data_IF_131564076105
#
_entry.id   IF_131564076105
#
_cell.length_a   1.000
_cell.length_b   1.000
_cell.length_c   1.000
_cell.angle_alpha   90.00
_cell.angle_beta   90.00
_cell.angle_gamma   90.00
#
_symmetry.space_group_name_H-M   'P 1'
#
loop_
_entity.id
_entity.type
_entity.pdbx_description
1 polymer ?
#
# COMPACT_ATOMS: atom_id res chain seq x y z
N UNK A 1 41.95 -21.67 40.23
CA UNK A 1 41.15 -21.78 39.31
C UNK A 1 40.31 -20.22 38.40
N UNK A 2 40.32 -20.18 37.08
CA UNK A 2 40.08 -19.02 36.57
C UNK A 2 39.07 -19.31 35.59
N UNK A 3 38.94 -18.22 35.64
CA UNK A 3 37.47 -17.79 34.07
C UNK A 3 36.36 -17.94 35.13
N UNK A 4 34.88 -17.30 34.18
CA UNK A 4 34.55 -16.08 33.78
C UNK A 4 33.94 -15.35 34.18
N UNK A 5 33.49 -13.93 34.30
CA UNK A 5 32.96 -13.03 34.30
C UNK A 5 31.53 -13.30 33.23
N UNK A 6 30.34 -13.46 33.47
CA UNK A 6 29.42 -12.88 32.83
C UNK A 6 28.45 -11.71 33.26
N UNK A 7 28.94 -10.63 33.26
CA UNK A 7 28.43 -9.16 32.86
C UNK A 7 27.78 -8.87 31.97
N UNK A 8 26.12 -9.36 32.52
CA UNK A 8 25.36 -9.39 31.83
C UNK A 8 24.89 -8.08 31.21
N UNK A 9 25.30 -7.17 31.00
CA UNK A 9 24.94 -5.64 30.49
C UNK A 9 23.39 -5.51 30.20
N UNK A 10 22.85 -4.96 30.79
CA UNK A 10 20.97 -4.63 30.73
C UNK A 10 20.76 -4.40 29.06
N UNK A 11 19.47 -5.30 28.82
CA UNK A 11 19.24 -4.64 27.46
C UNK A 11 19.14 -3.34 27.05
N UNK A 12 19.90 -2.94 26.45
CA UNK A 12 19.87 -1.22 26.04
C UNK A 12 18.18 -0.61 25.44
N UNK A 13 18.11 -0.01 26.19
CA UNK A 13 16.26 0.72 25.40
C UNK A 13 16.87 1.27 24.08
N UNK A 14 15.78 0.72 23.40
CA UNK A 14 15.22 1.47 22.11
C UNK A 14 14.58 0.92 20.95
N UNK A 15 15.23 -0.05 20.81
CA UNK A 15 15.41 -0.81 19.18
C UNK A 15 14.46 -2.63 19.12
N UNK A 16 12.91 -1.72 18.95
CA UNK A 16 11.83 -2.77 18.75
C UNK A 16 12.19 -2.93 17.10
N UNK A 17 13.40 -3.69 17.22
CA UNK A 17 13.43 -4.44 15.03
C UNK A 17 11.80 -5.21 15.29
N UNK A 18 11.42 -5.05 14.19
CA UNK A 18 10.52 -5.81 13.17
C UNK A 18 11.13 -7.10 13.12
N UNK A 19 10.20 -8.54 13.46
CA UNK A 19 10.67 -9.66 13.17
C UNK A 19 10.50 -9.26 11.71
N UNK A 20 11.23 -10.30 11.22
CA UNK A 20 11.41 -10.11 9.67
C UNK A 20 10.11 -10.80 9.09
N UNK A 21 9.25 -11.64 9.39
CA UNK A 21 7.89 -11.83 9.50
C UNK A 21 7.02 -10.13 9.26
N UNK A 22 7.07 -9.21 9.99
CA UNK A 22 6.42 -8.42 10.20
C UNK A 22 7.16 -7.59 9.11
N UNK A 23 7.80 -7.63 8.88
CA UNK A 23 8.86 -6.29 7.60
C UNK A 23 8.31 -7.35 6.43
N UNK A 24 8.05 -8.73 5.59
CA UNK A 24 7.23 -9.10 4.78
C UNK A 24 5.99 -8.77 4.75
N UNK A 25 5.07 -8.63 5.82
CA UNK A 25 3.50 -8.37 5.85
C UNK A 25 3.38 -7.17 5.50
N UNK A 26 4.67 -6.29 5.94
CA UNK A 26 4.77 -4.65 5.65
C UNK A 26 4.42 -4.37 4.52
N UNK A 27 5.76 -5.06 3.94
CA UNK A 27 6.10 -5.07 2.10
C UNK A 27 4.82 -5.19 1.28
N UNK A 28 4.26 -6.67 1.68
CA UNK A 28 3.23 -7.35 1.11
C UNK A 28 1.80 -6.11 1.35
N UNK A 29 1.95 -5.58 1.75
CA UNK A 29 0.35 -4.22 2.24
C UNK A 29 1.31 -3.18 1.41
N UNK A 30 1.90 -2.95 1.55
CA UNK A 30 2.51 -1.68 0.31
C UNK A 30 2.37 -1.99 -1.09
N UNK A 31 3.16 -3.39 -1.27
CA UNK A 31 2.31 -3.71 -2.73
C UNK A 31 0.85 -3.67 -3.18
N UNK A 32 -0.08 -4.26 -2.46
CA UNK A 32 -1.12 -4.16 -2.16
C UNK A 32 -1.39 -2.87 -2.89
N UNK A 33 -1.30 -2.12 -2.12
CA UNK A 33 -1.25 -0.68 -2.07
C UNK A 33 -1.19 -0.03 -3.78
N UNK A 34 0.10 -0.39 -3.92
CA UNK A 34 0.39 0.05 -5.34
C UNK A 34 -0.37 -0.52 -6.60
N UNK A 35 -0.96 -1.96 -6.28
CA UNK A 35 -1.37 -2.41 -7.72
C UNK A 35 -3.10 -1.42 -7.06
N UNK A 36 -3.24 -1.36 -6.42
CA UNK A 36 -4.54 -0.48 -6.21
C UNK A 36 -4.38 0.84 -6.89
N UNK A 37 -3.17 1.62 -6.55
CA UNK A 37 -3.22 2.97 -7.37
C UNK A 37 -2.97 2.43 -8.89
N UNK A 38 -2.70 2.03 -9.21
CA UNK A 38 -2.28 1.20 -10.55
C UNK A 38 -3.68 1.12 -11.18
N UNK A 39 -4.69 0.02 -10.79
CA UNK A 39 -5.84 0.00 -11.03
C UNK A 39 -6.54 1.35 -11.37
N UNK A 40 -6.34 2.13 -10.13
CA UNK A 40 -6.89 3.68 -10.30
C UNK A 40 -6.44 4.12 -11.60
N UNK A 41 -5.28 4.24 -12.00
CA UNK A 41 -4.87 4.96 -13.30
C UNK A 41 -5.78 4.37 -14.43
N UNK A 42 -6.04 3.31 -14.45
CA UNK A 42 -6.48 2.57 -15.54
C UNK A 42 -7.96 3.07 -15.81
N UNK A 43 -8.60 3.62 -15.03
CA UNK A 43 -10.01 4.19 -14.78
C UNK A 43 -10.59 5.03 -15.74
N UNK A 44 -9.56 6.33 -15.64
CA UNK A 44 -9.87 7.17 -17.23
C UNK A 44 -9.48 6.45 -17.84
N UNK A 45 -8.99 5.82 -18.58
CA UNK A 45 -8.72 5.22 -20.13
C UNK A 45 -9.94 4.02 -20.28
N UNK A 46 -9.99 3.30 -18.97
CA UNK A 46 -11.71 2.64 -18.99
C UNK A 46 -12.75 3.31 -19.60
N UNK A 47 -12.83 4.71 -19.10
CA UNK A 47 -14.22 5.25 -19.68
C UNK A 47 -14.31 5.81 -20.80
N UNK A 48 -13.16 5.93 -21.41
CA UNK A 48 -12.95 6.70 -22.43
C UNK A 48 -12.71 5.74 -23.54
N UNK A 49 -11.92 5.16 -23.64
CA UNK A 49 -11.93 3.89 -24.62
C UNK A 49 -13.18 3.16 -25.42
N UNK A 50 -14.30 3.12 -24.60
CA UNK A 50 -15.52 2.90 -25.58
C UNK A 50 -16.43 4.13 -26.44
N UNK A 51 -15.97 5.19 -25.84
CA UNK A 51 -16.35 6.44 -26.75
C UNK A 51 -15.35 6.51 -27.94
N UNK A 52 -13.99 5.94 -27.69
CA UNK A 52 -13.04 6.19 -29.36
C UNK A 52 -13.70 5.02 -30.19
N UNK A 53 -14.40 4.10 -30.01
CA UNK A 53 -14.49 2.65 -30.82
C UNK A 53 -15.84 3.51 -31.71
N UNK A 54 -15.33 3.35 -32.98
CA UNK A 54 -15.94 3.55 -34.33
C UNK A 54 -17.35 2.63 -34.33
N UNK A 55 -16.78 0.80 -33.89
CA UNK A 55 -17.64 -0.10 -34.61
C UNK A 55 -19.17 -0.36 -33.53
N UNK A 56 -18.95 0.16 -32.50
CA UNK A 56 -20.14 -0.10 -30.67
C UNK A 56 -21.33 0.70 -31.10
N UNK A 57 -22.64 -0.33 -30.88
CA UNK A 57 -23.73 0.49 -30.80
C UNK A 57 -24.32 1.23 -29.43
N UNK A 58 -24.63 2.10 -29.61
CA UNK A 58 -24.94 3.54 -28.45
C UNK A 58 -25.50 2.46 -27.34
N UNK A 59 -25.87 1.50 -27.15
CA UNK A 59 -26.63 0.73 -26.22
C UNK A 59 -25.16 0.19 -25.66
N UNK A 60 -24.47 -0.91 -26.13
CA UNK A 60 -23.16 -1.53 -25.78
C UNK A 60 -22.45 -0.26 -25.26
N UNK A 61 -22.27 0.59 -25.77
CA UNK A 61 -21.04 1.83 -25.40
C UNK A 61 -21.46 2.51 -23.90
N UNK A 62 -22.67 2.77 -23.99
CA UNK A 62 -23.13 3.09 -22.70
C UNK A 62 -23.36 2.12 -21.48
N UNK A 63 -23.44 0.48 -21.99
CA UNK A 63 -23.12 -0.66 -21.26
C UNK A 63 -21.67 -0.88 -20.45
N UNK A 64 -21.04 -0.43 -21.68
CA UNK A 64 -19.41 -0.37 -21.22
C UNK A 64 -19.01 0.84 -20.18
N UNK A 65 -19.57 1.60 -20.52
CA UNK A 65 -18.90 2.99 -20.06
C UNK A 65 -20.15 3.01 -18.41
N UNK A 66 -20.82 2.71 -18.38
CA UNK A 66 -21.63 2.40 -16.94
C UNK A 66 -21.09 1.68 -16.28
N UNK A 67 -20.25 0.33 -16.41
CA UNK A 67 -19.50 -1.09 -16.36
C UNK A 67 -18.31 -0.26 -15.17
N UNK A 68 -17.82 0.14 -16.68
CA UNK A 68 -16.81 1.17 -16.22
C UNK A 68 -16.89 1.71 -15.21
N UNK A 69 -17.63 2.65 -15.00
CA UNK A 69 -17.81 4.10 -13.96
C UNK A 69 -18.04 3.42 -12.79
N UNK A 70 -19.11 1.99 -12.87
CA UNK A 70 -19.74 2.09 -10.78
C UNK A 70 -17.94 1.24 -10.68
N UNK A 71 -17.48 0.17 -11.16
CA UNK A 71 -16.31 -0.48 -11.15
C UNK A 71 -15.14 0.85 -10.29
N UNK A 72 -14.71 1.81 -11.33
CA UNK A 72 -14.09 2.55 -10.69
C UNK A 72 -14.59 3.59 -9.17
N UNK A 73 -15.27 3.76 -9.45
CA UNK A 73 -16.15 4.59 -7.97
C UNK A 73 -16.10 3.25 -6.90
N UNK A 74 -16.79 1.96 -7.16
CA UNK A 74 -15.88 0.55 -5.98
C UNK A 74 -14.52 1.05 -5.74
N UNK A 75 -13.58 0.54 -6.95
CA UNK A 75 -12.44 0.99 -6.75
C UNK A 75 -11.65 1.81 -5.38
N UNK A 76 -11.67 3.13 -5.82
CA UNK A 76 -12.08 4.35 -5.60
C UNK A 76 -11.96 4.58 -4.05
N UNK A 77 -13.41 3.76 -3.03
CA UNK A 77 -13.89 3.36 -2.11
C UNK A 77 -12.94 2.65 -1.56
N UNK A 78 -12.96 1.48 -2.02
CA UNK A 78 -12.12 0.10 -1.57
C UNK A 78 -11.05 0.85 -1.15
N UNK A 79 -10.07 1.78 -2.29
CA UNK A 79 -8.58 2.23 -1.75
C UNK A 79 -8.48 3.36 -0.87
N UNK A 80 -9.28 4.28 -0.85
CA UNK A 80 -9.54 4.80 0.27
C UNK A 80 -9.54 4.54 1.55
N UNK A 81 -10.43 3.48 1.75
CA UNK A 81 -10.64 2.78 3.06
C UNK A 81 -9.02 2.47 3.29
N UNK A 82 -8.57 1.50 2.22
CA UNK A 82 -7.19 0.77 3.03
C UNK A 82 -6.24 2.04 3.55
N UNK A 83 -6.43 3.15 2.59
CA UNK A 83 -5.14 4.40 2.36
C UNK A 83 -5.46 4.86 3.91
N UNK A 84 -6.67 5.06 4.69
CA UNK A 84 -7.53 5.59 5.43
C UNK A 84 -6.68 4.82 6.57
N UNK A 85 -6.38 3.68 6.37
CA UNK A 85 -6.66 2.32 7.26
C UNK A 85 -5.78 2.94 8.87
N UNK A 86 -5.60 2.36 10.12
CA UNK A 86 -4.33 2.78 11.23
C UNK A 86 -3.25 1.93 10.41
N UNK A 87 -3.45 0.88 9.99
CA UNK A 87 -2.03 -0.20 9.23
C UNK A 87 -1.42 0.64 8.88
N UNK A 88 -2.42 1.32 7.64
CA UNK A 88 -1.14 2.33 6.37
C UNK A 88 -0.94 3.26 7.06
N UNK A 89 -1.23 4.10 8.02
CA UNK A 89 -0.73 5.10 8.57
C UNK A 89 0.11 4.43 8.96
N UNK A 90 0.35 3.77 10.33
CA UNK A 90 1.34 3.02 11.19
C UNK A 90 2.35 2.56 10.84
N UNK A 91 1.94 2.12 9.36
CA UNK A 91 3.52 1.71 8.22
C UNK A 91 4.21 2.80 8.09
N UNK A 92 3.30 3.97 7.77
CA UNK A 92 4.15 4.64 6.62
C UNK A 92 4.71 5.67 7.68
N UNK A 93 3.95 5.49 9.54
CA UNK A 93 4.59 6.67 10.12
C UNK A 93 5.71 6.04 10.58
N UNK A 94 6.53 4.74 10.83
CA UNK A 94 7.47 3.90 11.31
C UNK A 94 8.58 4.32 10.08
N UNK A 95 8.33 4.16 8.84
CA UNK A 95 8.91 4.41 7.56
C UNK A 95 9.55 5.49 7.67
N UNK A 96 8.65 6.51 8.14
CA UNK A 96 9.44 7.65 8.02
C UNK A 96 10.45 7.84 9.24
N UNK A 97 10.03 7.28 10.24
CA UNK A 97 10.84 7.36 11.69
C UNK A 97 12.47 6.87 11.06
N UNK A 98 12.19 5.37 10.96
CA UNK A 98 13.54 5.10 10.51
C UNK A 98 14.23 5.52 9.55
N UNK A 99 13.68 6.19 8.35
CA UNK A 99 14.77 6.82 7.77
C UNK A 99 15.39 8.55 8.25
N UNK A 100 14.30 8.62 9.38
CA UNK A 100 14.98 9.88 10.53
C UNK A 100 15.92 9.25 10.91
N UNK A 101 16.29 8.22 11.64
CA UNK A 101 17.84 8.11 12.21
C UNK A 101 18.61 7.53 11.69
N UNK A 102 18.59 6.94 10.23
CA UNK A 102 19.44 6.75 9.13
C UNK A 102 20.35 8.33 9.02
N UNK A 103 19.30 9.20 8.74
CA UNK A 103 19.71 10.37 8.36
C UNK A 103 20.62 11.69 9.55
N UNK A 104 20.30 11.08 10.49
CA UNK A 104 21.22 11.40 12.01
C UNK A 104 22.37 11.25 12.61
N UNK A 105 22.62 9.47 11.80
CA UNK A 105 23.47 8.80 12.15
C UNK A 105 24.96 9.20 11.16
#
# INVERSE_FOLDING_TARGET
MAEAGSNSTPPTAGQQTMSATEIEAALAHLEMLQDRIDSLRTTIPSLVSPLAQSATSRAEMFGRVRKAAVQSAGDLKAFREEWGSERTRGLLARGREGYGEVAKA
#
